data_IF_310784925728
#
_entry.id   IF_310784925728
#
_cell.length_a   1.000
_cell.length_b   1.000
_cell.length_c   1.000
_cell.angle_alpha   90.00
_cell.angle_beta   90.00
_cell.angle_gamma   90.00
#
_symmetry.space_group_name_H-M   'P 1'
#
loop_
_entity.id
_entity.type
_entity.pdbx_description
1 polymer ?
#
# COMPACT_ATOMS: atom_id res chain seq x y z
N UNK A 1 19.03 -18.35 -26.58
CA UNK A 1 19.62 -19.05 -25.18
C UNK A 1 18.30 -18.39 -25.23
N UNK A 2 18.04 -19.63 -24.44
CA UNK A 2 16.51 -20.07 -23.67
C UNK A 2 16.77 -18.22 -22.61
N UNK A 3 15.41 -17.55 -22.91
CA UNK A 3 14.94 -16.51 -21.72
C UNK A 3 14.99 -17.16 -20.25
N UNK A 4 15.54 -16.57 -19.23
CA UNK A 4 15.32 -16.77 -18.17
C UNK A 4 13.85 -16.86 -17.84
N UNK A 5 13.13 -17.51 -17.05
CA UNK A 5 12.11 -17.68 -16.27
C UNK A 5 11.69 -16.78 -15.33
N UNK A 6 10.73 -15.64 -16.09
CA UNK A 6 11.10 -14.50 -14.80
C UNK A 6 10.23 -15.59 -13.19
N UNK A 7 11.59 -14.33 -12.67
CA UNK A 7 11.00 -14.60 -11.09
C UNK A 7 9.51 -14.35 -10.45
N UNK A 8 8.93 -15.37 -10.05
CA UNK A 8 7.47 -15.17 -9.15
C UNK A 8 7.21 -13.68 -8.68
N UNK A 9 7.82 -12.85 -8.52
CA UNK A 9 7.86 -11.56 -8.14
C UNK A 9 8.07 -10.74 -9.75
N UNK A 10 8.64 -10.76 -11.00
CA UNK A 10 8.52 -10.35 -11.68
C UNK A 10 7.67 -10.42 -12.52
N UNK A 11 6.80 -11.77 -12.40
CA UNK A 11 5.64 -12.57 -12.99
C UNK A 11 4.53 -11.52 -12.63
N UNK A 12 4.01 -11.97 -11.17
CA UNK A 12 3.00 -10.77 -10.68
C UNK A 12 3.14 -9.19 -10.66
N UNK A 13 4.54 -8.49 -10.90
CA UNK A 13 4.54 -7.34 -10.95
C UNK A 13 4.06 -7.06 -12.83
N UNK A 14 4.18 -7.85 -13.46
CA UNK A 14 3.79 -7.85 -15.01
C UNK A 14 2.27 -8.11 -15.09
N UNK A 15 1.62 -9.19 -14.30
CA UNK A 15 0.35 -9.70 -14.56
C UNK A 15 -0.68 -8.38 -13.49
N UNK A 16 0.33 -7.45 -12.57
CA UNK A 16 -0.31 -5.99 -12.22
C UNK A 16 0.01 -4.80 -12.79
N UNK A 17 0.12 -4.63 -14.14
CA UNK A 17 0.87 -3.40 -14.64
C UNK A 17 -0.64 -2.62 -14.72
N UNK A 18 -1.00 -1.86 -14.45
CA UNK A 18 -1.77 -0.68 -14.83
C UNK A 18 -1.99 -0.43 -16.63
N UNK A 19 -1.50 -1.13 -17.18
CA UNK A 19 -1.65 -1.26 -18.52
C UNK A 19 -2.69 -1.86 -19.19
N UNK A 20 -2.74 -3.26 -18.05
CA UNK A 20 -3.49 -4.00 -18.50
C UNK A 20 -5.42 -3.48 -18.27
N UNK A 21 -6.27 -4.35 -18.88
CA UNK A 21 -7.45 -3.99 -18.49
C UNK A 21 -8.23 -4.23 -17.12
N UNK A 22 -8.93 -3.59 -16.53
CA UNK A 22 -9.79 -4.02 -15.64
C UNK A 22 -10.09 -5.19 -14.79
N UNK A 23 -10.74 -6.43 -15.72
CA UNK A 23 -10.98 -7.31 -15.68
C UNK A 23 -9.42 -8.63 -15.64
N UNK A 24 -8.91 -7.98 -16.28
CA UNK A 24 -7.44 -8.86 -16.35
C UNK A 24 -6.40 -8.65 -15.19
N UNK A 25 -6.99 -7.38 -14.46
CA UNK A 25 -6.27 -6.89 -13.22
C UNK A 25 -7.07 -7.79 -12.30
N UNK A 26 -8.77 -7.39 -12.18
CA UNK A 26 -9.38 -8.05 -10.91
C UNK A 26 -9.04 -9.62 -10.98
N UNK A 27 -9.04 -10.21 -12.08
CA UNK A 27 -8.21 -11.81 -12.06
C UNK A 27 -7.26 -12.47 -11.40
N UNK A 28 -6.59 -11.26 -11.77
CA UNK A 28 -4.67 -11.65 -11.15
C UNK A 28 -4.79 -11.31 -9.97
N UNK A 29 -5.66 -10.16 -9.33
CA UNK A 29 -6.07 -9.91 -8.02
C UNK A 29 -6.06 -10.56 -7.13
N UNK A 30 -7.61 -11.38 -7.09
CA UNK A 30 -8.51 -12.50 -6.77
C UNK A 30 -7.24 -13.89 -7.08
N UNK A 31 -6.84 -14.45 -8.14
CA UNK A 31 -5.58 -15.94 -8.11
C UNK A 31 -4.23 -15.18 -6.75
N UNK A 32 -4.00 -13.80 -6.78
CA UNK A 32 -3.06 -12.86 -5.82
C UNK A 32 -3.32 -13.43 -4.33
N UNK A 33 -5.38 -13.07 -4.12
CA UNK A 33 -5.53 -13.41 -2.95
C UNK A 33 -5.20 -14.81 -2.56
N UNK A 34 -5.26 -15.76 -2.99
CA UNK A 34 -5.16 -17.26 -2.77
C UNK A 34 -4.23 -17.58 -2.47
N UNK A 35 -2.83 -17.08 -2.77
CA UNK A 35 -1.15 -17.35 -2.56
C UNK A 35 -1.52 -17.02 -1.60
N UNK A 36 -0.16 -18.19 -0.31
CA UNK A 36 0.34 -18.00 0.96
C UNK A 36 0.73 -17.04 1.14
N UNK A 37 1.87 -16.62 0.16
CA UNK A 37 2.68 -15.33 0.37
C UNK A 37 3.78 -14.93 -0.86
N UNK A 38 3.45 -13.43 -1.02
CA UNK A 38 4.20 -13.02 -2.03
C UNK A 38 4.77 -11.52 -1.63
N UNK A 39 5.85 -11.60 -2.52
CA UNK A 39 6.65 -10.24 -2.24
C UNK A 39 7.24 -9.52 -2.99
N UNK A 40 7.93 -8.64 -2.73
CA UNK A 40 8.35 -7.60 -3.77
C UNK A 40 7.04 -6.53 -4.66
N UNK A 41 6.21 -6.84 -4.71
CA UNK A 41 4.64 -6.20 -5.45
C UNK A 41 3.89 -5.44 -4.58
N UNK A 42 4.38 -4.78 -3.43
CA UNK A 42 3.55 -4.35 -2.26
C UNK A 42 3.15 -3.04 -2.59
N UNK A 43 4.52 -2.60 -3.17
CA UNK A 43 4.09 -1.20 -4.25
C UNK A 43 3.13 -1.24 -4.73
N UNK A 44 3.07 -2.16 -5.63
CA UNK A 44 2.62 -2.32 -7.44
C UNK A 44 1.23 -1.98 -6.77
N UNK A 45 0.72 -2.94 -5.75
CA UNK A 45 -0.67 -3.47 -5.22
C UNK A 45 -1.19 -2.45 -4.19
N UNK A 46 -0.21 -1.66 -3.53
CA UNK A 46 -0.39 0.06 -3.12
C UNK A 46 -1.40 0.96 -3.84
N UNK A 47 -0.12 1.00 -5.20
CA UNK A 47 -1.11 2.17 -6.47
C UNK A 47 -2.12 1.81 -7.28
N UNK A 48 -2.52 0.34 -7.12
CA UNK A 48 -4.31 -0.17 -7.40
C UNK A 48 -4.69 0.27 -6.77
N UNK A 49 -4.99 0.70 -5.25
CA UNK A 49 -6.07 1.08 -4.83
C UNK A 49 -6.60 2.62 -5.20
N UNK A 50 -5.85 3.21 -5.69
CA UNK A 50 -6.22 4.12 -6.36
C UNK A 50 -7.15 4.16 -8.28
N UNK A 51 -6.74 2.54 -8.18
CA UNK A 51 -7.34 2.55 -9.93
C UNK A 51 -9.20 3.02 -9.55
N UNK A 52 -9.26 3.35 -11.18
CA UNK A 52 -11.06 3.40 -11.58
C UNK A 52 -11.74 2.45 -10.52
N UNK A 53 -11.45 1.69 -11.52
CA UNK A 53 -12.64 0.46 -11.45
C UNK A 53 -12.32 -0.16 -9.62
N UNK A 54 -14.09 -0.47 -9.05
CA UNK A 54 -14.09 -0.95 -7.63
C UNK A 54 -13.88 -2.11 -7.81
N UNK A 55 -13.46 -3.47 -8.39
CA UNK A 55 -13.71 -4.79 -8.09
C UNK A 55 -11.85 -4.81 -8.29
N UNK A 56 -11.07 -4.10 -9.16
CA UNK A 56 -9.73 -4.38 -8.72
C UNK A 56 -8.93 -3.31 -7.31
N UNK A 57 -9.68 -2.21 -6.60
CA UNK A 57 -9.66 -1.77 -5.88
C UNK A 57 -9.64 -2.92 -4.54
N UNK A 58 -11.30 -3.70 -4.66
CA UNK A 58 -11.13 -4.61 -3.76
C UNK A 58 -10.76 -5.45 -3.58
N UNK A 59 -10.09 -6.37 -4.72
CA UNK A 59 -9.43 -7.44 -4.50
C UNK A 59 -8.04 -7.24 -4.46
N UNK A 60 -7.33 -5.66 -4.76
CA UNK A 60 -6.63 -5.23 -4.01
C UNK A 60 -6.18 -5.30 -2.89
N UNK A 61 -7.21 -4.83 -1.69
CA UNK A 61 -6.95 -4.59 -0.13
C UNK A 61 -6.87 -6.01 0.30
N UNK A 62 -8.18 -6.96 -0.38
CA UNK A 62 -8.08 -7.93 -0.15
C UNK A 62 -6.54 -9.20 -0.51
N UNK A 63 -5.68 -9.16 -1.63
CA UNK A 63 -4.34 -9.35 -1.70
C UNK A 63 -3.71 -9.00 -0.59
N UNK A 64 -3.59 -7.34 -0.52
CA UNK A 64 -2.92 -6.49 0.66
C UNK A 64 -3.49 -7.10 2.07
N UNK A 65 -4.06 -8.16 2.13
CA UNK A 65 -4.40 -8.24 3.41
C UNK A 65 -4.27 -9.92 3.70
N UNK A 66 -4.18 -10.61 2.85
CA UNK A 66 -3.96 -12.16 2.68
C UNK A 66 -2.35 -12.30 2.28
N UNK A 67 -1.69 -12.25 1.24
CA UNK A 67 -1.05 -12.79 0.12
C UNK A 67 0.22 -11.89 0.29
N UNK A 68 -0.24 -10.47 0.55
CA UNK A 68 1.13 -9.32 0.01
C UNK A 68 1.70 -9.09 0.82
N UNK A 69 3.23 -9.76 1.14
CA UNK A 69 3.96 -9.97 2.32
C UNK A 69 5.40 -8.54 1.66
N UNK A 70 5.48 -7.56 2.45
CA UNK A 70 6.64 -6.67 2.35
C UNK A 70 7.88 -6.85 2.68
N UNK A 71 9.14 -6.77 2.16
CA UNK A 71 10.16 -7.13 2.45
C UNK A 71 10.78 -5.66 3.38
N UNK A 72 12.21 -6.01 3.70
CA UNK A 72 12.83 -4.79 4.13
C UNK A 72 13.46 -4.22 3.11
N UNK A 73 14.13 -4.78 1.72
CA UNK A 73 14.20 -3.99 0.30
C UNK A 73 13.23 -3.21 0.20
N UNK A 74 11.75 -3.34 0.26
CA UNK A 74 11.03 -2.61 -0.05
C UNK A 74 11.01 -0.99 0.10
N UNK A 75 10.87 -1.03 1.80
CA UNK A 75 11.14 -0.09 2.89
C UNK A 75 11.31 1.40 2.17
N UNK A 76 12.85 1.54 1.53
CA UNK A 76 12.60 3.07 0.81
C UNK A 76 11.47 3.15 -0.09
N UNK A 77 10.89 2.09 -0.76
CA UNK A 77 9.93 2.58 -2.01
C UNK A 77 8.64 3.06 -1.46
N UNK A 78 8.22 2.13 -0.10
CA UNK A 78 6.99 2.58 0.81
C UNK A 78 7.16 3.61 1.26
N UNK A 79 8.14 4.27 2.17
CA UNK A 79 8.32 5.28 2.57
C UNK A 79 8.33 6.63 1.42
N UNK A 80 8.80 6.51 0.46
CA UNK A 80 8.70 7.34 -0.64
C UNK A 80 7.26 7.49 -0.87
N UNK A 81 6.25 6.66 -1.33
CA UNK A 81 4.85 6.36 -1.35
C UNK A 81 4.32 7.07 -0.14
N UNK A 82 4.27 6.61 0.94
CA UNK A 82 3.70 7.53 2.05
C UNK A 82 3.54 8.70 2.08
N UNK A 83 5.16 9.42 2.19
CA UNK A 83 5.56 10.91 1.68
C UNK A 83 4.55 11.71 0.75
N UNK A 84 4.76 11.04 -0.24
CA UNK A 84 4.11 11.27 -1.38
C UNK A 84 2.67 11.54 -1.79
N UNK A 85 1.85 10.72 -0.69
CA UNK A 85 0.18 10.88 -0.54
C UNK A 85 -0.11 11.43 0.80
N UNK A 86 0.92 11.44 1.87
CA UNK A 86 0.75 13.14 2.61
C UNK A 86 1.01 14.33 1.85
N UNK A 87 1.51 14.08 1.06
CA UNK A 87 1.97 15.45 0.31
C UNK A 87 0.62 15.72 -0.38
N UNK A 88 0.37 14.26 -0.73
CA UNK A 88 -1.47 14.69 -2.03
C UNK A 88 -2.22 15.07 -0.55
N UNK A 89 -2.56 14.76 0.55
CA UNK A 89 -3.39 14.72 1.54
C UNK A 89 -3.45 16.42 1.81
N UNK A 90 -1.76 16.88 2.58
CA UNK A 90 -1.85 18.28 2.40
C UNK A 90 -2.43 19.43 1.40
N UNK A 91 -1.84 18.77 0.13
CA UNK A 91 -2.57 19.68 -0.55
C UNK A 91 -3.56 19.83 -1.10
N UNK A 92 -4.28 19.22 -0.61
CA UNK A 92 -6.42 19.37 -0.21
C UNK A 92 -6.90 18.49 -1.12
N UNK A 93 -6.67 17.14 -1.30
CA UNK A 93 -7.63 16.19 -1.57
C UNK A 93 -8.41 16.28 -0.83
N UNK A 94 -9.84 16.47 -1.50
CA UNK A 94 -10.86 17.03 -0.51
C UNK A 94 -11.80 16.62 -1.80
N UNK A 95 -12.74 15.85 -1.09
CA UNK A 95 -14.29 15.47 -1.75
C UNK A 95 -14.32 14.20 -2.17
N UNK A 96 -14.39 13.47 -3.24
CA UNK A 96 -14.74 12.22 -3.74
C UNK A 96 -13.81 11.47 -3.65
N UNK A 97 -12.51 11.80 -3.58
CA UNK A 97 -11.15 11.14 -3.64
C UNK A 97 -10.99 10.95 -2.36
N UNK A 98 -11.12 11.89 -1.26
CA UNK A 98 -10.27 11.57 0.36
C UNK A 98 -10.62 9.88 0.30
N UNK A 99 -11.65 9.55 0.77
CA UNK A 99 -11.66 7.97 1.14
C UNK A 99 -10.71 6.86 0.18
N UNK A 100 -10.38 7.18 -1.18
CA UNK A 100 -9.71 6.42 -1.31
C UNK A 100 -7.95 7.03 -1.49
N UNK A 101 -7.54 7.76 -0.76
CA UNK A 101 -6.45 8.61 -0.89
C UNK A 101 -6.37 7.83 1.10
N UNK A 102 -7.13 7.98 1.98
CA UNK A 102 -7.43 7.40 2.99
C UNK A 102 -7.02 6.15 2.94
N UNK A 103 -7.35 5.10 2.05
CA UNK A 103 -7.26 3.39 2.19
C UNK A 103 -5.97 3.81 1.05
N UNK A 104 -5.13 4.20 0.80
CA UNK A 104 -3.84 4.10 0.19
C UNK A 104 -2.93 4.61 1.11
N UNK A 105 -2.95 5.61 2.21
CA UNK A 105 -2.14 6.05 3.64
C UNK A 105 -2.63 4.71 5.25
N UNK A 106 -3.89 4.13 4.73
CA UNK A 106 -4.26 3.16 5.55
C UNK A 106 -3.25 1.57 5.39
N UNK A 107 -3.37 1.13 3.93
CA UNK A 107 -2.89 0.11 3.92
C UNK A 107 -1.00 0.56 3.34
N UNK A 108 -0.66 1.73 3.11
CA UNK A 108 0.41 1.76 3.17
C UNK A 108 0.99 1.52 4.60
N UNK A 109 0.80 2.70 5.49
CA UNK A 109 0.88 2.44 6.75
C UNK A 109 1.10 0.76 7.57
N UNK A 110 0.26 -0.07 7.19
CA UNK A 110 0.03 -1.45 7.61
C UNK A 110 1.26 -2.15 7.19
N UNK A 111 1.17 -2.03 5.93
CA UNK A 111 2.84 -3.11 5.41
C UNK A 111 4.02 -2.42 5.42
N UNK A 112 4.36 -0.99 5.72
CA UNK A 112 5.09 -0.79 6.42
C UNK A 112 5.64 -0.98 7.88
N UNK A 113 4.49 -0.95 8.59
CA UNK A 113 4.69 -1.98 9.97
C UNK A 113 4.07 -3.42 10.19
N UNK A 114 4.14 -4.28 8.82
CA UNK A 114 4.57 -5.60 8.49
C UNK A 114 6.43 -5.78 8.28
N UNK A 115 6.93 -4.52 7.98
CA UNK A 115 8.44 -4.83 7.54
C UNK A 115 9.16 -4.78 9.28
N UNK A 116 8.53 -4.17 10.37
CA UNK A 116 9.01 -4.26 11.40
C UNK A 116 10.14 -2.97 11.57
N UNK A 117 11.06 -3.36 12.13
CA UNK A 117 12.00 -2.48 12.63
C UNK A 117 12.91 -2.27 11.36
N UNK A 118 13.16 -3.42 10.45
CA UNK A 118 14.34 -3.21 9.23
C UNK A 118 13.40 -1.51 8.84
N UNK A 119 12.01 -1.24 8.79
CA UNK A 119 11.16 -0.16 8.15
C UNK A 119 11.45 1.35 8.82
N UNK A 120 12.63 1.48 10.12
CA UNK A 120 12.80 2.42 10.99
C UNK A 120 13.28 3.83 10.46
N UNK A 121 13.53 3.87 9.25
CA UNK A 121 13.44 4.95 8.23
C UNK A 121 12.38 5.87 7.81
N UNK A 122 10.75 4.78 7.88
CA UNK A 122 9.58 4.93 7.96
C UNK A 122 8.92 6.05 9.26
N UNK A 123 9.92 6.31 10.03
CA UNK A 123 9.27 6.28 11.24
C UNK A 123 8.84 8.19 11.25
N UNK A 124 9.48 8.71 10.94
CA UNK A 124 9.15 10.20 10.62
C UNK A 124 7.40 11.18 9.64
N UNK A 125 8.00 9.97 8.92
CA UNK A 125 6.36 9.76 7.67
C UNK A 125 5.23 9.04 8.25
N UNK A 126 5.26 8.25 9.17
CA UNK A 126 4.49 7.74 10.02
C UNK A 126 4.10 8.68 11.09
N UNK A 127 4.83 9.36 11.81
CA UNK A 127 4.58 9.96 13.04
C UNK A 127 3.88 11.23 12.15
N UNK A 128 3.71 12.02 10.94
CA UNK A 128 3.15 13.09 9.96
C UNK A 128 1.88 12.34 10.10
N UNK A 129 1.53 11.09 9.56
CA UNK A 129 0.16 10.50 9.57
C UNK A 129 -0.47 10.11 10.56
N UNK A 130 0.28 10.13 12.05
CA UNK A 130 -0.41 9.61 12.68
C UNK A 130 -1.05 11.09 13.53
N UNK A 131 -0.24 12.20 13.34
CA UNK A 131 -1.14 13.49 13.53
C UNK A 131 -2.23 14.23 12.89
N UNK A 132 -2.47 13.41 11.99
CA UNK A 132 -3.58 13.40 11.60
C UNK A 132 -4.81 13.15 12.10
N UNK A 133 -4.71 12.27 13.13
CA UNK A 133 -5.86 12.17 14.62
C UNK A 133 -6.53 13.35 15.21
N UNK A 134 -5.14 14.20 14.84
CA UNK A 134 -5.19 15.43 15.89
C UNK A 134 -5.86 16.63 15.41
N UNK A 135 -6.13 16.38 14.26
CA UNK A 135 -6.52 17.34 13.06
C UNK A 135 -8.51 17.30 13.00
N UNK A 136 -9.42 17.98 13.24
CA UNK A 136 -10.91 17.79 12.99
C UNK A 136 -11.12 17.69 11.89
N UNK A 137 -10.61 18.47 10.39
CA UNK A 137 -11.42 18.62 9.34
C UNK A 137 -10.72 17.22 8.57
N UNK A 138 -9.57 16.37 9.30
CA UNK A 138 -8.89 15.36 8.29
C UNK A 138 -9.72 14.05 9.20
N UNK A 139 -11.12 14.23 9.31
CA UNK A 139 -12.01 12.74 9.78
C UNK A 139 -11.81 11.30 8.89
N UNK A 140 -11.43 11.92 7.26
CA UNK A 140 -11.58 10.60 6.20
C UNK A 140 -10.25 9.92 6.68
N UNK A 141 -8.81 10.39 7.39
CA UNK A 141 -7.85 10.45 7.29
C UNK A 141 -7.61 9.80 8.78
N UNK A 142 -8.42 9.63 10.10
CA UNK A 142 -8.51 9.42 11.33
C UNK A 142 -7.75 7.24 11.56
N UNK A 143 -8.70 6.98 10.57
CA UNK A 143 -8.34 5.02 10.49
C UNK A 143 -6.82 4.93 9.98
N UNK A 144 -5.97 5.79 9.17
CA UNK A 144 -5.21 5.87 8.82
C UNK A 144 -4.06 6.29 10.07
N UNK A 145 -4.23 7.40 10.46
CA UNK A 145 -3.74 7.90 11.53
C UNK A 145 -3.19 7.18 12.49
N UNK A 146 -4.63 6.51 13.17
CA UNK A 146 -4.62 5.61 14.56
C UNK A 146 -3.41 3.94 13.77
N UNK A 147 -4.26 4.05 12.46
CA UNK A 147 -2.92 2.46 11.76
C UNK A 147 -1.74 2.76 12.33
N UNK A 148 -1.35 4.26 11.32
CA UNK A 148 0.19 4.46 11.53
C UNK A 148 1.30 4.38 13.21
N UNK A 149 -0.13 5.07 13.77
CA UNK A 149 0.36 4.93 15.55
C UNK A 149 0.66 3.19 16.24
N UNK A 150 -0.16 2.22 15.45
CA UNK A 150 0.17 1.03 15.89
C UNK A 150 1.70 0.86 14.49
N UNK A 151 1.60 1.27 13.43
CA UNK A 151 2.84 0.78 12.87
C UNK A 151 4.06 1.29 13.47
N UNK A 152 4.04 2.36 13.85
CA UNK A 152 5.29 2.81 14.25
C UNK A 152 5.62 2.11 15.52
N UNK A 153 4.77 1.87 16.48
CA UNK A 153 4.73 0.96 17.55
C UNK A 153 5.91 -0.21 17.29
N UNK A 154 5.90 -1.64 16.00
CA UNK A 154 6.44 -2.45 15.40
C UNK A 154 7.92 -1.69 15.34
N UNK A 155 8.44 -0.58 14.44
CA UNK A 155 9.69 -0.07 14.45
C UNK A 155 10.59 -0.38 15.66
N UNK A 156 9.85 -0.43 16.89
CA UNK A 156 10.50 -0.07 17.69
C UNK A 156 10.95 -1.55 18.68
N UNK A 157 10.17 -2.39 18.30
CA UNK A 157 10.01 -3.31 19.25
C UNK A 157 10.49 -4.86 18.48
#
# INVERSE_FOLDING_TARGET
MPNPTPSPAEDWANRLDPVHQAADLSAALQELATEDSVSGITRRCLELLDHDDSEVRLWTSESLESAVQPTADETKSLNELLSDLLARQAAGTQGADAPLLADQLYWTATMIGRIGTAAAAADPALARLEALSDVPDATAYHAAAARAGRSRAKLTT
#
